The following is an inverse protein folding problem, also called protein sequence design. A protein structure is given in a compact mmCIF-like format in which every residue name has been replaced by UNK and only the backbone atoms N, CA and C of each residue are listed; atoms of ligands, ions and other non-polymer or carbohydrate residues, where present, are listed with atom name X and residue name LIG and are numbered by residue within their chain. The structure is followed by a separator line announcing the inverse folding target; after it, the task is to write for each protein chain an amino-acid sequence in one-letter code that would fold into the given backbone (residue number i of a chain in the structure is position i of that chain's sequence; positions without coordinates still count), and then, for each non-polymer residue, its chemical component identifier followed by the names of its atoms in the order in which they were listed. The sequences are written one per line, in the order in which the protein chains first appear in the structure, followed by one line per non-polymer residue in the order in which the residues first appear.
data_IF_370597673151
#
_entry.id   IF_370597673151
#
_cell.length_a   1.000
_cell.length_b   1.000
_cell.length_c   1.000
_cell.angle_alpha   90.00
_cell.angle_beta   90.00
_cell.angle_gamma   90.00
#
_symmetry.space_group_name_H-M   'P 1'
#
loop_
_entity.id
_entity.type
_entity.pdbx_description
1 polymer ?
#
# COMPACT_ATOMS: atom_id res chain seq x y z
N UNK A 1 -17.06 41.39 -4.43
CA UNK A 1 -17.69 40.05 -5.04
C UNK A 1 -17.64 40.13 -6.29
N UNK A 2 -16.92 39.84 -7.37
CA UNK A 2 -17.24 39.74 -8.81
C UNK A 2 -18.16 38.62 -9.28
N UNK A 3 -19.51 39.01 -9.88
CA UNK A 3 -20.36 37.85 -9.82
C UNK A 3 -19.89 37.51 -11.57
N UNK A 4 -18.86 36.14 -11.67
CA UNK A 4 -18.81 35.83 -12.84
C UNK A 4 -17.58 35.21 -12.89
N UNK A 5 -17.23 34.26 -13.88
CA UNK A 5 -15.69 33.67 -14.38
C UNK A 5 -14.97 34.82 -14.36
N UNK A 6 -14.11 34.82 -13.77
CA UNK A 6 -12.57 35.54 -13.81
C UNK A 6 -11.54 35.54 -14.71
N UNK A 7 -11.42 34.15 -15.23
CA UNK A 7 -10.90 33.26 -16.60
C UNK A 7 -11.71 32.93 -17.82
N UNK A 8 -12.18 33.82 -18.51
CA UNK A 8 -12.98 33.28 -19.41
C UNK A 8 -12.32 32.13 -20.58
N UNK A 9 -11.02 32.01 -20.53
CA UNK A 9 -9.91 31.44 -21.49
C UNK A 9 -9.88 30.30 -20.68
N UNK A 10 -10.32 28.81 -20.65
CA UNK A 10 -9.88 27.59 -20.43
C UNK A 10 -9.78 26.70 -21.54
N UNK A 11 -8.87 26.83 -22.13
CA UNK A 11 -8.39 25.85 -23.38
C UNK A 11 -6.92 25.13 -22.98
N UNK A 12 -6.40 24.58 -24.08
CA UNK A 12 -5.02 23.54 -23.34
C UNK A 12 -3.95 24.65 -23.77
N UNK A 13 -3.18 24.77 -23.03
CA UNK A 13 -1.96 25.64 -23.11
C UNK A 13 -2.21 26.79 -22.05
N UNK A 14 -3.26 27.05 -21.80
CA UNK A 14 -3.50 28.33 -20.76
C UNK A 14 -3.75 28.27 -19.81
N UNK A 15 -2.76 29.57 -18.83
CA UNK A 15 -3.07 29.27 -17.30
C UNK A 15 -3.99 30.27 -16.40
N UNK A 16 -3.96 30.30 -15.76
CA UNK A 16 -4.83 30.78 -14.28
C UNK A 16 -3.85 31.90 -13.67
N UNK A 17 -2.53 31.51 -13.49
CA UNK A 17 -1.96 32.23 -12.62
C UNK A 17 -0.19 32.01 -13.06
N UNK A 18 0.52 33.48 -12.96
CA UNK A 18 1.55 33.20 -13.35
C UNK A 18 3.23 34.39 -12.45
N UNK A 19 3.96 33.82 -11.92
CA UNK A 19 4.80 34.44 -11.09
C UNK A 19 3.59 34.44 -9.75
N UNK A 20 4.92 35.56 -8.13
CA UNK A 20 4.37 35.70 -7.38
C UNK A 20 4.01 37.37 -7.21
N UNK A 21 3.06 37.74 -6.86
CA UNK A 21 2.36 39.16 -6.80
C UNK A 21 2.93 39.66 -5.17
N UNK A 22 2.84 38.95 -4.04
CA UNK A 22 2.78 39.44 -2.74
C UNK A 22 4.20 38.83 -2.16
N UNK A 23 5.05 39.54 -1.40
CA UNK A 23 6.31 38.44 -0.82
C UNK A 23 5.46 38.66 0.72
N UNK A 24 6.64 37.62 1.33
CA UNK A 24 6.32 37.39 2.91
C UNK A 24 6.11 36.05 3.09
N UNK A 25 5.53 35.53 4.36
CA UNK A 25 4.94 34.15 4.15
C UNK A 25 3.77 33.88 3.98
N UNK A 26 3.87 33.06 2.83
CA UNK A 26 2.67 32.36 1.72
C UNK A 26 2.47 32.97 0.83
N UNK A 27 3.86 33.84 -0.07
CA UNK A 27 3.14 34.90 -1.44
C UNK A 27 2.06 34.12 -1.88
N UNK A 28 1.23 35.20 -2.26
CA UNK A 28 0.11 34.73 -3.52
C UNK A 28 0.47 34.99 -5.01
N UNK A 29 0.36 34.41 -5.91
CA UNK A 29 0.14 34.13 -6.90
C UNK A 29 -0.59 35.57 -7.68
N UNK A 30 0.17 35.65 -8.94
CA UNK A 30 -0.03 36.49 -9.75
C UNK A 30 -1.60 36.40 -10.93
N UNK A 31 -2.84 36.93 -10.96
CA UNK A 31 -3.57 36.60 -11.79
C UNK A 31 -2.93 36.38 -13.33
N UNK A 32 -2.93 35.81 -14.08
CA UNK A 32 -2.53 35.45 -15.22
C UNK A 32 -3.09 34.66 -16.81
N UNK A 33 -4.00 35.01 -17.22
CA UNK A 33 -4.88 34.18 -18.20
C UNK A 33 -4.47 34.29 -19.56
N UNK A 34 -3.25 33.47 -19.54
CA UNK A 34 -2.25 33.97 -20.73
C UNK A 34 -1.51 32.22 -21.15
N UNK A 35 -0.75 32.02 -22.28
CA UNK A 35 -0.05 30.61 -22.74
C UNK A 35 0.74 30.56 -21.76
N UNK A 36 1.27 29.09 -21.52
CA UNK A 36 2.08 28.45 -20.90
C UNK A 36 3.33 28.77 -21.28
N UNK A 37 4.38 29.02 -20.63
CA UNK A 37 5.61 29.88 -20.74
C UNK A 37 6.53 28.99 -20.43
N UNK A 38 8.11 28.53 -21.14
CA UNK A 38 9.11 27.95 -21.55
C UNK A 38 9.80 28.44 -20.21
N UNK A 39 9.82 27.68 -19.05
CA UNK A 39 11.32 27.80 -17.82
C UNK A 39 12.51 27.49 -18.22
N UNK A 40 12.93 28.81 -18.42
CA UNK A 40 14.19 28.79 -18.56
C UNK A 40 15.16 28.74 -17.58
N UNK A 41 14.64 29.53 -16.81
CA UNK A 41 15.93 29.44 -14.97
C UNK A 41 16.20 28.19 -14.96
N UNK A 42 17.87 28.27 -14.84
CA UNK A 42 18.11 26.88 -14.61
C UNK A 42 18.08 26.14 -13.35
N UNK A 43 17.89 26.84 -12.06
CA UNK A 43 17.41 26.67 -10.75
C UNK A 43 16.02 26.08 -10.38
N UNK A 44 14.86 27.06 -11.69
CA UNK A 44 13.95 26.63 -11.77
C UNK A 44 13.83 25.38 -12.59
N UNK A 45 13.90 25.26 -13.86
CA UNK A 45 14.45 23.62 -14.44
C UNK A 45 14.79 22.34 -13.13
N UNK A 46 15.35 22.58 -12.53
CA UNK A 46 16.09 21.72 -11.88
C UNK A 46 15.34 21.55 -10.22
N UNK A 47 14.17 22.32 -9.83
CA UNK A 47 13.95 21.52 -8.82
C UNK A 47 12.00 21.36 -9.39
N UNK A 48 11.97 21.87 -10.39
CA UNK A 48 10.84 21.35 -11.67
C UNK A 48 11.05 19.77 -11.88
N UNK A 49 12.00 19.18 -12.44
CA UNK A 49 12.95 17.73 -12.80
C UNK A 49 12.75 16.91 -11.71
N UNK A 50 13.36 17.46 -10.45
CA UNK A 50 13.00 16.64 -9.46
C UNK A 50 11.79 16.70 -7.87
N UNK A 51 11.15 17.57 -8.24
CA UNK A 51 9.94 17.50 -7.53
C UNK A 51 8.63 17.30 -8.53
N UNK A 52 8.81 17.52 -9.83
CA UNK A 52 7.17 17.68 -10.78
C UNK A 52 7.91 16.83 -11.90
N UNK A 53 8.52 15.94 -12.22
CA UNK A 53 9.41 15.13 -13.55
C UNK A 53 8.24 14.96 -14.55
N UNK A 54 6.85 14.44 -13.86
CA UNK A 54 6.05 14.84 -15.00
C UNK A 54 5.44 15.51 -15.97
N UNK A 55 5.82 17.05 -15.64
CA UNK A 55 5.97 18.37 -16.47
C UNK A 55 7.13 18.86 -17.13
N UNK A 56 8.23 18.23 -17.05
CA UNK A 56 9.73 17.86 -17.40
C UNK A 56 9.21 18.35 -18.74
N UNK A 57 10.44 19.21 -19.69
CA UNK A 57 10.51 19.75 -20.58
C UNK A 57 9.25 20.20 -21.66
N UNK A 58 7.79 20.41 -20.92
CA UNK A 58 7.10 21.53 -21.25
C UNK A 58 7.18 23.15 -20.49
N UNK A 59 6.39 23.61 -21.74
CA UNK A 59 5.95 25.24 -20.82
C UNK A 59 5.44 24.91 -19.67
N UNK A 60 5.46 25.61 -18.51
CA UNK A 60 4.59 25.68 -17.69
C UNK A 60 4.03 26.95 -17.03
N UNK A 61 3.20 26.75 -16.46
CA UNK A 61 2.30 28.04 -15.56
C UNK A 61 2.90 28.43 -14.19
N UNK A 62 3.85 27.95 -14.39
CA UNK A 62 4.69 28.37 -12.84
C UNK A 62 6.15 28.80 -12.83
N UNK A 63 6.47 29.93 -12.04
CA UNK A 63 7.64 30.59 -12.50
C UNK A 63 8.74 30.14 -11.30
N UNK A 64 9.93 30.43 -11.05
CA UNK A 64 11.08 29.70 -10.27
C UNK A 64 10.68 30.22 -8.91
N UNK A 65 10.22 31.44 -8.46
CA UNK A 65 9.67 31.57 -7.26
C UNK A 65 8.66 31.07 -6.82
N UNK A 66 7.97 30.49 -7.54
CA UNK A 66 6.50 29.64 -7.32
C UNK A 66 7.43 27.88 -7.18
N UNK A 67 8.35 27.49 -7.86
CA UNK A 67 8.74 26.11 -7.74
C UNK A 67 9.10 25.90 -6.52
N UNK A 68 9.86 27.00 -6.29
CA UNK A 68 10.95 27.52 -4.43
C UNK A 68 9.99 27.47 -3.37
N UNK A 69 8.90 28.14 -3.72
CA UNK A 69 7.93 28.12 -2.44
C UNK A 69 6.90 26.33 -2.79
N UNK A 70 6.64 25.77 -3.27
CA UNK A 70 5.97 24.59 -3.93
C UNK A 70 7.20 23.94 -3.17
N UNK A 71 7.87 23.80 -3.53
CA UNK A 71 9.61 23.06 -2.85
C UNK A 71 9.18 22.76 -1.40
N UNK A 72 9.61 24.29 -0.92
CA UNK A 72 9.81 24.57 0.54
C UNK A 72 8.13 24.03 1.11
N UNK A 73 7.38 24.23 0.59
CA UNK A 73 5.84 23.78 1.15
C UNK A 73 5.38 22.34 1.54
N UNK A 74 6.34 21.45 0.46
CA UNK A 74 6.50 20.20 0.54
C UNK A 74 7.37 18.79 0.96
N UNK A 75 8.53 20.19 1.70
CA UNK A 75 9.14 19.36 2.76
C UNK A 75 8.72 18.68 3.45
N UNK A 76 7.64 19.22 4.49
CA UNK A 76 6.97 18.98 5.90
C UNK A 76 6.34 17.83 5.24
N UNK A 77 5.12 17.98 4.17
CA UNK A 77 4.38 16.78 3.60
C UNK A 77 5.15 15.84 3.18
N UNK A 78 6.40 15.68 2.53
CA UNK A 78 7.36 14.12 2.64
C UNK A 78 7.55 13.61 3.70
N UNK A 79 7.77 14.52 4.92
CA UNK A 79 8.44 13.92 6.23
C UNK A 79 7.39 13.49 6.40
N UNK A 80 5.98 13.45 6.09
CA UNK A 80 4.65 13.30 6.78
C UNK A 80 4.25 11.97 6.04
N UNK A 81 4.25 11.89 4.68
CA UNK A 81 3.37 11.05 3.51
C UNK A 81 5.07 9.96 2.86
N UNK A 82 5.93 10.14 3.18
CA UNK A 82 7.10 9.48 2.86
C UNK A 82 7.18 8.05 2.92
N UNK A 83 6.76 7.64 3.59
CA UNK A 83 7.06 5.76 4.32
C UNK A 83 6.11 5.40 3.43
N UNK A 84 4.85 5.47 2.39
CA UNK A 84 4.55 5.04 1.73
C UNK A 84 4.80 5.93 0.51
N UNK A 85 5.57 5.41 -0.67
CA UNK A 85 5.68 6.08 -2.17
C UNK A 85 4.96 6.24 -3.00
N UNK A 86 3.45 5.70 -2.66
CA UNK A 86 2.25 6.14 -3.22
C UNK A 86 1.80 7.24 -2.85
N UNK A 87 1.63 7.35 -1.24
CA UNK A 87 0.73 8.56 -0.83
C UNK A 87 1.64 9.55 -1.36
N UNK A 88 3.01 9.53 -1.33
CA UNK A 88 3.81 10.84 -1.23
C UNK A 88 4.07 11.14 -2.87
N UNK A 89 3.72 10.30 -3.73
CA UNK A 89 3.15 10.65 -5.22
C UNK A 89 2.10 11.20 -5.56
N UNK A 90 0.92 10.83 -5.09
CA UNK A 90 0.00 11.22 -5.30
C UNK A 90 -0.40 12.85 -4.57
N UNK A 91 0.13 12.33 -3.40
CA UNK A 91 0.12 13.99 -2.82
C UNK A 91 1.10 15.66 -3.26
N UNK A 92 2.74 15.02 -4.22
CA UNK A 92 3.21 15.83 -4.61
C UNK A 92 2.46 16.22 -6.17
N UNK A 93 2.06 15.34 -7.15
CA UNK A 93 0.95 15.39 -8.31
C UNK A 93 -0.14 16.55 -7.98
N UNK A 94 -0.76 15.85 -6.93
CA UNK A 94 -2.06 17.32 -6.62
C UNK A 94 -1.54 18.65 -6.45
N UNK A 95 -0.07 18.75 -5.92
CA UNK A 95 0.12 20.65 -5.87
C UNK A 95 0.83 20.36 -7.06
N UNK A 96 1.78 19.70 -7.91
CA UNK A 96 2.49 20.02 -8.53
C UNK A 96 1.76 20.19 -10.44
N UNK A 97 0.17 19.62 -10.13
CA UNK A 97 -0.62 20.01 -11.32
C UNK A 97 -0.93 21.19 -11.06
N UNK A 98 -1.65 21.42 -10.18
CA UNK A 98 -2.05 22.53 -9.68
C UNK A 98 -1.48 24.02 -9.76
N UNK A 99 -0.12 24.10 -10.04
CA UNK A 99 0.62 24.66 -9.58
C UNK A 99 1.31 25.23 -11.18
N UNK A 100 1.95 24.25 -11.53
CA UNK A 100 2.84 23.90 -12.87
C UNK A 100 2.43 24.17 -14.07
N UNK A 101 1.20 22.86 -14.48
CA UNK A 101 0.67 22.12 -15.32
C UNK A 101 0.00 23.37 -16.33
N UNK A 102 0.59 22.83 -17.51
CA UNK A 102 0.50 23.75 -19.04
C UNK A 102 -1.15 23.83 -19.21
N UNK A 103 -1.83 22.75 -18.64
CA UNK A 103 -3.06 23.22 -19.02
C UNK A 103 -4.33 23.80 -17.74
N UNK A 104 -3.58 24.39 -16.88
CA UNK A 104 -4.35 24.55 -16.17
C UNK A 104 -5.49 25.00 -15.79
N UNK A 105 -5.76 25.90 -16.68
CA UNK A 105 -7.29 27.14 -17.08
C UNK A 105 -7.97 25.43 -17.35
N UNK A 106 -7.77 24.77 -17.73
CA UNK A 106 -9.08 23.48 -17.63
C UNK A 106 -9.49 23.43 -16.19
N UNK A 107 -9.00 23.01 -15.50
CA UNK A 107 -9.52 22.45 -14.22
C UNK A 107 -9.17 23.74 -13.23
N UNK A 108 -8.53 24.58 -13.25
CA UNK A 108 -8.67 25.66 -12.22
C UNK A 108 -9.57 27.04 -12.14
N UNK A 109 -9.72 27.49 -11.40
CA UNK A 109 -10.83 28.82 -11.66
C UNK A 109 -10.75 29.60 -10.49
N UNK A 110 -10.21 31.04 -10.34
CA UNK A 110 -10.20 31.71 -9.48
C UNK A 110 -11.44 32.13 -8.99
N UNK A 111 -11.93 32.62 -7.96
CA UNK A 111 -12.85 32.73 -7.40
C UNK A 111 -13.24 34.12 -7.06
N UNK A 112 -11.97 34.53 -5.93
CA UNK A 112 -11.38 35.83 -5.27
C UNK A 112 -9.92 36.39 -6.04
N UNK A 113 -10.09 37.56 -5.95
CA UNK A 113 -9.27 38.86 -6.80
C UNK A 113 -8.44 39.51 -5.83
N UNK A 114 -7.68 39.87 -5.52
CA UNK A 114 -7.53 41.62 -5.50
C UNK A 114 -6.38 42.20 -5.84
N UNK A 115 -6.86 43.63 -6.41
CA UNK A 115 -6.12 44.41 -6.82
C UNK A 115 -4.57 45.12 -5.66
N UNK A 116 -3.35 44.64 -6.85
CA UNK A 116 -2.27 44.92 -6.07
C UNK A 116 -1.38 46.09 -6.89
N UNK A 117 -0.94 46.99 -6.58
CA UNK A 117 -0.43 48.26 -7.13
C UNK A 117 1.08 48.65 -6.62
N UNK A 118 1.99 47.91 -7.20
CA UNK A 118 3.63 48.90 -6.90
C UNK A 118 3.96 49.07 -8.27
N UNK A 119 3.48 48.96 -9.40
CA UNK A 119 3.92 49.73 -10.82
C UNK A 119 3.04 49.94 -11.39
N UNK A 120 2.88 50.63 -12.79
CA UNK A 120 2.16 51.85 -13.74
C UNK A 120 1.41 50.63 -14.25
N UNK A 121 0.85 49.46 -14.24
CA UNK A 121 0.14 48.46 -14.26
C UNK A 121 -0.14 47.68 -13.04
N UNK A 122 -1.64 48.00 -12.97
CA UNK A 122 -2.44 46.92 -11.82
C UNK A 122 -2.21 45.45 -12.21
N UNK A 123 -1.74 44.69 -11.23
CA UNK A 123 -2.04 43.51 -10.76
C UNK A 123 -2.84 43.35 -10.23
N UNK A 124 -3.19 41.83 -10.61
CA UNK A 124 -4.06 41.22 -9.37
C UNK A 124 -3.60 39.73 -8.70
N UNK A 125 -3.89 39.59 -7.42
CA UNK A 125 -2.87 38.48 -7.05
C UNK A 125 -4.38 37.27 -6.66
N UNK A 126 -4.68 36.56 -6.68
CA UNK A 126 -5.48 35.25 -6.18
C UNK A 126 -5.46 35.02 -4.80
N UNK A 127 -6.91 35.21 -3.76
CA UNK A 127 -6.75 34.70 -2.94
C UNK A 127 -7.80 33.46 -2.96
N UNK A 128 -8.42 32.85 -3.66
CA UNK A 128 -9.11 31.72 -3.55
C UNK A 128 -9.48 31.07 -4.75
N UNK A 129 -9.36 29.78 -5.09
CA UNK A 129 -9.45 28.94 -6.05
C UNK A 129 -10.40 28.24 -6.25
N UNK A 130 -11.24 27.42 -7.64
CA UNK A 130 -11.92 26.38 -7.48
C UNK A 130 -10.85 25.25 -8.25
N UNK A 131 -10.66 24.44 -7.71
CA UNK A 131 -9.73 23.25 -8.64
C UNK A 131 -10.52 22.41 -8.63
N UNK A 132 -10.83 21.97 -9.65
CA UNK A 132 -11.45 20.91 -10.05
C UNK A 132 -10.88 19.23 -10.04
N UNK A 133 -10.42 18.30 -9.61
CA UNK A 133 -9.88 17.06 -9.33
C UNK A 133 -11.23 16.03 -9.44
N UNK A 134 -10.59 15.27 -10.32
CA UNK A 134 -11.37 14.18 -10.63
C UNK A 134 -11.86 13.43 -9.21
N UNK A 135 -12.86 12.75 -8.89
CA UNK A 135 -13.14 12.09 -7.85
C UNK A 135 -12.38 10.63 -8.15
N UNK A 136 -12.01 10.24 -9.11
CA UNK A 136 -11.16 8.89 -9.08
C UNK A 136 -9.11 9.80 -8.16
N UNK A 137 -9.36 10.67 -8.74
CA UNK A 137 -8.10 10.49 -7.97
C UNK A 137 -8.01 11.11 -6.73
N UNK A 138 -9.53 11.69 -6.31
CA UNK A 138 -9.72 12.14 -5.11
C UNK A 138 -9.49 11.10 -3.85
N UNK A 139 -10.30 10.22 -4.26
CA UNK A 139 -10.49 9.13 -3.90
C UNK A 139 -9.44 8.12 -3.39
N UNK A 140 -8.71 8.13 -4.62
CA UNK A 140 -7.35 7.55 -5.10
C UNK A 140 -6.33 7.79 -4.03
N UNK A 141 -6.07 9.29 -3.94
CA UNK A 141 -5.33 10.10 -3.05
C UNK A 141 -5.62 9.37 -1.50
N UNK A 142 -6.88 9.35 -1.30
CA UNK A 142 -7.22 9.53 0.38
C UNK A 142 -6.74 8.18 0.66
N UNK A 143 -6.76 6.99 0.00
CA UNK A 143 -6.66 5.21 -0.03
C UNK A 143 -5.08 5.16 -0.01
N UNK A 144 -4.73 6.13 -1.10
CA UNK A 144 -3.13 5.61 -0.70
C UNK A 144 -2.58 5.97 0.11
N UNK A 145 -3.25 6.98 1.20
CA UNK A 145 -2.37 7.38 2.39
C UNK A 145 -3.03 7.01 3.77
N UNK A 146 -4.63 6.95 3.84
CA UNK A 146 -5.67 6.51 5.03
C UNK A 146 -4.91 5.79 5.97
N UNK A 147 -4.06 4.76 5.99
CA UNK A 147 -3.39 3.71 6.95
C UNK A 147 -1.89 4.16 7.13
N UNK A 148 -0.97 4.94 6.63
CA UNK A 148 0.16 5.80 6.63
C UNK A 148 0.20 6.36 8.04
N UNK A 149 1.59 5.29 8.82
CA UNK A 149 2.35 6.13 10.26
C UNK A 149 2.96 6.50 10.45
N UNK A 150 2.25 7.91 11.04
CA UNK A 150 3.27 9.16 10.89
C UNK A 150 4.64 8.43 11.76
N UNK A 151 6.13 8.67 11.41
CA UNK A 151 7.08 8.17 12.24
C UNK A 151 6.89 8.48 13.52
N UNK A 152 7.13 9.22 14.48
CA UNK A 152 7.11 10.07 15.36
C UNK A 152 6.13 9.35 16.82
N UNK A 153 4.93 8.89 15.75
CA UNK A 153 4.22 8.33 16.85
C UNK A 153 3.46 6.81 16.22
N UNK A 154 2.21 6.40 16.92
CA UNK A 154 1.75 5.19 16.40
C UNK A 154 0.31 5.67 15.80
N UNK A 155 0.34 6.83 15.59
CA UNK A 155 -0.85 7.46 14.85
C UNK A 155 -1.18 7.39 13.06
N UNK A 156 -1.91 7.62 12.96
CA UNK A 156 -2.18 7.41 11.69
C UNK A 156 -1.82 9.38 10.86
N UNK A 157 -1.16 9.11 9.92
CA UNK A 157 -0.79 10.81 9.32
C UNK A 157 -1.62 11.95 9.04
N UNK A 158 -2.79 11.12 8.31
CA UNK A 158 -4.60 11.54 8.66
C UNK A 158 -4.85 12.38 9.98
N UNK A 159 -4.16 11.51 10.97
CA UNK A 159 -4.96 12.70 12.21
C UNK A 159 -4.01 14.32 11.79
N UNK A 160 -2.93 14.50 11.46
CA UNK A 160 -2.17 15.44 11.47
C UNK A 160 -2.76 16.53 9.89
N UNK A 161 -3.28 15.39 9.18
CA UNK A 161 -3.54 16.09 7.75
C UNK A 161 -5.18 16.27 7.07
N UNK A 162 -6.02 15.71 7.97
CA UNK A 162 -7.54 15.80 8.00
C UNK A 162 -8.12 17.08 8.68
N UNK A 163 -7.62 17.77 9.84
CA UNK A 163 -8.38 18.58 10.74
C UNK A 163 -9.16 17.94 11.82
N UNK A 164 -9.58 16.57 11.69
CA UNK A 164 -10.19 15.78 12.73
C UNK A 164 -8.90 14.41 12.68
N UNK A 165 -9.73 13.49 14.07
CA UNK A 165 -9.39 12.08 13.81
C UNK A 165 -9.36 11.34 12.48
N UNK A 166 -8.13 10.46 12.22
CA UNK A 166 -7.96 9.85 11.31
C UNK A 166 -9.80 8.54 10.66
N UNK A 167 -10.05 8.59 12.05
CA UNK A 167 -10.93 7.81 11.92
C UNK A 167 -12.68 8.50 11.20
N UNK A 168 -12.50 9.56 11.17
CA UNK A 168 -13.32 10.23 10.97
C UNK A 168 -13.07 11.18 9.78
N UNK A 169 -11.87 10.91 9.34
CA UNK A 169 -11.28 11.37 7.73
C UNK A 169 -12.02 10.78 6.67
N UNK A 170 -12.25 11.84 5.70
CA UNK A 170 -12.60 11.52 4.45
C UNK A 170 -11.86 11.65 3.17
N UNK A 171 -12.42 12.04 1.83
CA UNK A 171 -11.40 12.34 0.83
C UNK A 171 -11.75 13.86 0.93
N UNK A 172 -12.92 14.22 0.80
CA UNK A 172 -13.58 15.72 1.07
C UNK A 172 -12.58 16.34 2.13
N UNK A 173 -12.77 15.98 2.89
CA UNK A 173 -12.26 16.57 4.85
C UNK A 173 -10.70 16.87 4.40
N UNK A 174 -10.05 15.68 3.66
CA UNK A 174 -8.19 15.42 3.75
C UNK A 174 -7.95 16.49 2.48
N UNK A 175 -8.81 16.68 1.72
CA UNK A 175 -8.82 18.02 0.65
C UNK A 175 -9.32 19.48 1.29
N UNK A 176 -10.27 19.62 1.61
CA UNK A 176 -10.65 20.55 2.50
C UNK A 176 -9.57 21.23 3.49
N UNK A 177 -8.87 20.63 4.43
CA UNK A 177 -7.53 20.77 5.25
C UNK A 177 -6.45 20.88 4.23
N UNK A 178 -6.51 20.16 3.31
CA UNK A 178 -5.16 20.27 2.38
C UNK A 178 -5.71 22.10 1.87
N UNK A 179 -7.01 22.62 1.32
CA UNK A 179 -7.52 23.93 0.57
C UNK A 179 -7.26 24.94 1.63
N UNK A 180 -6.93 24.86 2.99
CA UNK A 180 -7.49 25.50 3.70
C UNK A 180 -5.91 26.63 4.16
N UNK A 181 -6.10 27.63 3.90
CA UNK A 181 -4.79 28.52 4.06
C UNK A 181 -4.26 28.62 5.99
N UNK A 182 -4.86 27.81 6.91
CA UNK A 182 -4.64 27.79 8.33
C UNK A 182 -3.56 26.66 8.49
N UNK A 183 -3.31 26.04 7.66
CA UNK A 183 -2.21 24.56 7.44
C UNK A 183 -1.60 25.60 6.59
N UNK A 184 0.03 24.43 7.37
CA UNK A 184 1.37 25.38 6.37
C UNK A 184 1.91 25.27 5.14
N UNK A 185 1.12 24.48 4.58
CA UNK A 185 1.34 24.34 3.08
C UNK A 185 0.40 25.15 1.75
N UNK A 186 -0.06 25.82 2.32
CA UNK A 186 -1.15 26.25 1.52
C UNK A 186 -1.32 27.86 1.47
N UNK A 187 -0.86 28.42 0.41
CA UNK A 187 -0.93 29.88 0.20
C UNK A 187 -2.39 30.71 -0.20
N UNK A 188 -3.17 30.05 -0.73
CA UNK A 188 -4.77 30.40 -1.04
C UNK A 188 -5.23 29.59 -0.83
N UNK A 189 -6.82 29.73 -0.57
CA UNK A 189 -7.80 28.90 -0.27
C UNK A 189 -8.27 28.57 -1.34
N UNK A 190 -7.95 27.14 -1.53
CA UNK A 190 -8.29 25.62 -2.67
C UNK A 190 -9.80 25.78 -1.93
N UNK A 191 -10.71 25.60 -2.97
CA UNK A 191 -11.97 24.65 -2.91
C UNK A 191 -11.75 23.33 -4.09
N UNK A 192 -12.35 22.21 -3.39
CA UNK A 192 -12.86 21.06 -4.55
C UNK A 192 -14.07 20.73 -4.78
N UNK A 193 -14.81 21.44 -5.65
CA UNK A 193 -16.20 21.27 -6.30
C UNK A 193 -15.82 19.43 -6.86
N UNK A 194 -17.34 18.91 -6.08
CA UNK A 194 -18.01 18.12 -6.84
C UNK A 194 -18.62 17.92 -8.21
N UNK A 195 -19.04 18.81 -9.11
CA UNK A 195 -19.39 18.91 -9.93
C UNK A 195 -18.65 20.13 -11.16
N UNK A 196 -18.32 19.30 -12.07
CA UNK A 196 -17.94 20.48 -13.29
C UNK A 196 -18.84 21.94 -13.15
N UNK A 197 -18.37 23.01 -13.74
CA UNK A 197 -19.16 24.35 -14.56
C UNK A 197 -18.63 23.80 -16.18
N UNK A 198 -19.49 24.50 -17.03
CA UNK A 198 -19.47 24.62 -18.41
C UNK A 198 -17.82 25.21 -18.24
N UNK A 199 -17.39 24.38 -19.97
CA UNK A 199 -16.13 24.66 -20.16
C UNK A 199 -14.78 24.17 -19.36
N UNK A 200 -14.90 23.73 -18.32
CA UNK A 200 -14.22 23.43 -17.59
C UNK A 200 -13.93 21.73 -17.32
N UNK A 201 -12.86 20.79 -17.36
CA UNK A 201 -12.61 19.74 -17.33
C UNK A 201 -12.19 19.19 -16.37
N UNK A 202 -11.65 17.72 -15.70
CA UNK A 202 -11.02 17.23 -14.32
C UNK A 202 -9.69 17.57 -14.62
N UNK A 203 -9.25 17.70 -13.61
CA UNK A 203 -7.54 16.93 -13.37
C UNK A 203 -7.65 15.69 -13.17
N UNK A 204 -7.52 14.88 -13.75
CA UNK A 204 -7.62 13.50 -14.01
C UNK A 204 -6.09 12.54 -14.06
N UNK A 205 -5.41 13.09 -13.32
CA UNK A 205 -4.30 12.26 -13.42
C UNK A 205 -4.01 10.80 -12.65
N UNK A 206 -3.21 9.90 -13.25
CA UNK A 206 -3.01 8.41 -12.66
C UNK A 206 -2.90 8.80 -11.11
N UNK A 207 -3.34 7.60 -10.89
CA UNK A 207 -3.39 7.40 -8.76
C UNK A 207 -2.21 6.34 -8.91
N UNK A 208 -1.44 6.46 -7.97
CA UNK A 208 -0.63 5.43 -7.65
C UNK A 208 -1.15 4.47 -6.19
N UNK A 209 -1.48 3.39 -6.53
CA UNK A 209 -1.88 2.42 -5.79
C UNK A 209 -0.84 2.00 -4.49
N UNK A 210 -1.45 2.18 -3.15
CA UNK A 210 -0.47 1.45 -2.40
C UNK A 210 0.02 0.04 -1.90
N UNK A 211 -0.71 -0.43 -2.76
CA UNK A 211 -0.67 -1.77 -2.63
C UNK A 211 -0.17 -2.74 -4.04
N UNK A 212 0.29 -1.59 -4.90
CA UNK A 212 0.58 -2.17 -6.74
C UNK A 212 1.98 -1.58 -6.71
N UNK A 213 3.34 -1.67 -7.47
CA UNK A 213 4.04 -1.74 -7.94
C UNK A 213 4.17 -0.49 -8.51
N UNK A 214 4.71 0.29 -9.01
CA UNK A 214 4.98 1.27 -10.29
C UNK A 214 6.23 2.29 -10.41
N UNK A 215 6.71 2.54 -11.76
CA UNK A 215 7.93 2.73 -12.17
C UNK A 215 7.79 4.43 -10.51
N UNK A 216 8.24 4.73 -9.89
CA UNK A 216 8.71 5.92 -9.29
C UNK A 216 9.03 7.59 -10.27
N UNK A 217 8.15 8.17 -10.85
CA UNK A 217 8.78 9.47 -11.42
C UNK A 217 9.74 10.29 -11.16
N UNK A 218 10.27 10.17 -9.97
CA UNK A 218 11.24 11.09 -9.35
C UNK A 218 12.82 10.45 -9.31
N UNK A 219 12.23 9.22 -9.13
CA UNK A 219 13.60 8.30 -9.22
C UNK A 219 13.76 7.43 -10.15
N UNK A 220 13.12 7.46 -11.18
CA UNK A 220 13.08 6.02 -12.49
C UNK A 220 13.54 5.00 -12.06
N UNK A 221 12.80 4.59 -10.75
CA UNK A 221 13.22 3.08 -10.32
C UNK A 221 11.56 2.26 -9.60
N UNK A 222 11.44 1.25 -9.84
CA UNK A 222 10.40 0.60 -9.57
C UNK A 222 10.41 1.10 -7.93
N UNK A 223 9.44 1.76 -7.51
CA UNK A 223 8.86 1.81 -6.32
C UNK A 223 8.26 0.47 -5.41
N UNK A 224 9.10 -0.02 -4.34
CA UNK A 224 8.27 -1.12 -3.83
C UNK A 224 6.61 -0.58 -3.51
N UNK A 225 6.05 -1.64 -3.13
CA UNK A 225 4.53 -1.70 -2.42
C UNK A 225 4.90 -1.17 -1.11
N UNK A 226 3.84 -0.39 -0.61
CA UNK A 226 3.71 -0.17 0.72
C UNK A 226 3.61 -0.97 2.11
N UNK A 227 4.39 -0.98 2.95
CA UNK A 227 4.12 -2.17 4.01
C UNK A 227 2.53 -2.63 4.17
N UNK A 228 2.22 -3.72 5.02
CA UNK A 228 0.81 -3.79 5.16
C UNK A 228 0.51 -3.31 6.37
N UNK A 229 1.17 -2.11 7.29
CA UNK A 229 1.57 -1.60 8.39
C UNK A 229 0.90 -0.14 7.73
N UNK A 230 1.19 -0.13 6.84
CA UNK A 230 1.27 1.54 6.20
C UNK A 230 -0.11 1.63 4.88
N UNK A 231 -0.55 0.55 4.79
CA UNK A 231 -1.64 -0.19 3.51
C UNK A 231 -2.10 -1.07 3.91
N UNK A 232 -3.35 -1.00 4.19
CA UNK A 232 -4.11 -2.37 4.46
C UNK A 232 -4.13 -3.16 3.58
N UNK A 233 -4.71 -2.99 2.09
CA UNK A 233 -4.64 -3.38 0.88
C UNK A 233 -3.41 -4.18 0.29
N UNK A 234 -2.16 -3.59 1.19
CA UNK A 234 -1.19 -4.35 1.11
C UNK A 234 -0.70 -6.07 1.72
N UNK A 235 -1.93 -5.90 2.86
CA UNK A 235 -1.60 -7.11 3.66
C UNK A 235 -1.97 -7.91 2.98
N UNK A 236 -1.71 -9.38 3.30
CA UNK A 236 -1.91 -10.90 2.82
C UNK A 236 -3.17 -11.03 3.38
N UNK A 237 -4.06 -11.77 2.24
CA UNK A 237 -5.18 -11.91 2.58
C UNK A 237 -5.49 -13.15 3.52
N UNK A 238 -6.37 -13.27 4.30
CA UNK A 238 -6.68 -14.04 5.51
C UNK A 238 -6.32 -15.59 4.54
N UNK A 239 -5.73 -16.54 4.88
CA UNK A 239 -5.55 -17.94 4.43
C UNK A 239 -6.67 -18.43 5.02
N UNK A 240 -7.34 -19.40 4.64
CA UNK A 240 -8.84 -19.77 5.41
C UNK A 240 -8.35 -21.05 6.44
N UNK A 241 -9.14 -20.82 7.58
CA UNK A 241 -8.79 -21.46 8.62
C UNK A 241 -9.27 -22.86 8.59
N UNK A 242 -8.85 -23.84 8.61
CA UNK A 242 -9.83 -24.85 8.74
C UNK A 242 -9.16 -25.44 9.81
N UNK A 243 -10.34 -25.70 10.96
CA UNK A 243 -9.90 -26.45 12.48
C UNK A 243 -10.33 -27.54 12.41
N UNK A 244 -9.77 -28.67 12.59
CA UNK A 244 -10.34 -29.93 12.94
C UNK A 244 -10.23 -30.36 14.24
N UNK A 245 -11.36 -31.14 14.86
CA UNK A 245 -11.36 -31.33 16.06
C UNK A 245 -11.32 -32.96 16.18
N UNK A 246 -11.34 -33.20 17.34
CA UNK A 246 -11.41 -34.86 17.79
C UNK A 246 -13.04 -35.41 18.24
N UNK A 247 -13.26 -36.87 16.90
CA UNK A 247 -14.63 -37.05 17.83
C UNK A 247 -14.52 -37.73 18.66
N UNK A 248 -13.23 -38.29 19.32
CA UNK A 248 -13.48 -39.00 20.35
C UNK A 248 -13.00 -38.29 21.99
N UNK A 249 -14.06 -38.56 22.65
CA UNK A 249 -14.51 -38.27 24.05
C UNK A 249 -13.19 -38.15 24.90
N UNK A 250 -12.54 -39.69 24.78
CA UNK A 250 -11.29 -39.89 25.48
C UNK A 250 -9.80 -39.33 25.23
N UNK A 251 -8.78 -38.79 26.19
CA UNK A 251 -7.57 -39.11 25.61
C UNK A 251 -6.95 -39.81 24.39
N UNK A 252 -6.41 -39.39 24.03
CA UNK A 252 -5.40 -40.46 23.22
C UNK A 252 -4.21 -40.64 24.22
N UNK A 253 -3.22 -41.60 23.83
CA UNK A 253 -2.42 -41.49 24.81
C UNK A 253 -1.25 -43.18 24.27
N UNK A 254 -0.39 -43.82 25.16
CA UNK A 254 0.23 -45.26 25.24
C UNK A 254 1.07 -45.01 26.59
N UNK A 255 0.85 -46.43 26.85
CA UNK A 255 1.97 -46.90 27.86
C UNK A 255 3.96 -46.92 27.57
N UNK A 256 4.15 -45.99 28.22
CA UNK A 256 6.15 -45.73 27.62
C UNK A 256 6.34 -47.12 28.44
N UNK A 257 7.33 -47.60 27.21
CA UNK A 257 8.20 -48.25 27.61
C UNK A 257 9.13 -48.71 28.81
N UNK A 258 9.41 -49.45 29.40
CA UNK A 258 10.11 -49.89 30.69
C UNK A 258 9.46 -49.99 31.97
N UNK A 259 8.69 -48.61 32.11
CA UNK A 259 7.97 -48.39 33.31
C UNK A 259 6.44 -48.71 33.57
N UNK A 260 5.82 -49.37 31.88
CA UNK A 260 4.18 -49.42 31.36
C UNK A 260 3.39 -47.67 32.19
N UNK A 261 4.62 -46.86 32.79
CA UNK A 261 3.48 -45.35 32.47
C UNK A 261 2.64 -45.06 31.77
N UNK A 262 1.41 -44.74 31.76
CA UNK A 262 1.02 -43.89 30.91
C UNK A 262 0.79 -42.34 30.76
N UNK A 263 1.25 -42.40 29.91
CA UNK A 263 1.42 -41.05 28.76
C UNK A 263 0.29 -40.31 28.34
N UNK A 264 -0.69 -39.49 28.47
CA UNK A 264 -1.56 -38.70 28.25
C UNK A 264 -1.33 -37.76 26.65
N UNK A 265 -2.12 -38.23 25.57
CA UNK A 265 -1.87 -37.07 24.55
C UNK A 265 -3.65 -36.30 24.40
N UNK A 266 -3.34 -35.24 23.50
CA UNK A 266 -4.72 -34.56 23.27
C UNK A 266 -5.72 -35.59 22.79
N UNK A 267 -6.85 -35.24 22.52
CA UNK A 267 -7.62 -36.42 21.80
C UNK A 267 -7.73 -36.28 20.55
N UNK A 268 -6.78 -35.55 19.89
CA UNK A 268 -6.45 -35.61 18.59
C UNK A 268 -5.39 -36.62 17.89
N UNK A 269 -4.47 -36.59 18.76
CA UNK A 269 -3.61 -37.89 18.48
C UNK A 269 -3.83 -39.54 18.23
N UNK A 270 -5.11 -39.61 18.26
CA UNK A 270 -5.64 -41.05 17.73
C UNK A 270 -4.98 -40.78 16.61
N UNK A 271 -4.39 -42.59 16.36
CA UNK A 271 -3.45 -42.53 15.33
C UNK A 271 -4.56 -42.66 14.08
N UNK A 272 -5.49 -42.90 13.95
CA UNK A 272 -6.53 -42.51 13.06
C UNK A 272 -7.09 -41.38 12.51
N UNK A 273 -7.05 -40.94 13.46
CA UNK A 273 -7.09 -39.06 13.36
C UNK A 273 -6.18 -38.32 12.82
N UNK A 274 -5.22 -38.65 12.77
CA UNK A 274 -3.60 -38.70 12.42
C UNK A 274 -3.55 -38.99 10.73
N UNK A 275 -4.01 -40.13 10.34
CA UNK A 275 -4.02 -40.81 8.97
C UNK A 275 -4.86 -40.11 8.61
N UNK A 276 -6.37 -39.64 8.87
CA UNK A 276 -6.92 -38.94 8.09
C UNK A 276 -6.46 -37.48 7.68
N UNK A 277 -5.86 -36.82 8.68
CA UNK A 277 -5.39 -35.43 8.33
C UNK A 277 -4.50 -36.00 7.85
N UNK A 278 -3.33 -36.52 7.53
CA UNK A 278 -1.95 -36.96 6.37
C UNK A 278 -3.07 -37.07 5.09
N UNK A 279 -4.03 -37.58 5.07
CA UNK A 279 -4.96 -37.49 3.83
C UNK A 279 -5.38 -36.48 3.43
N UNK A 280 -6.03 -36.06 4.03
CA UNK A 280 -6.43 -34.40 3.97
C UNK A 280 -5.73 -33.45 3.43
N UNK A 281 -3.75 -33.63 4.31
CA UNK A 281 -2.88 -32.71 3.85
C UNK A 281 -2.72 -32.88 2.27
N UNK A 282 -2.51 -34.70 2.22
CA UNK A 282 -2.01 -34.96 1.47
C UNK A 282 -2.41 -34.63 -0.44
N UNK A 283 -4.13 -34.97 0.14
CA UNK A 283 -4.94 -34.32 -1.27
C UNK A 283 -5.44 -32.67 -1.43
N UNK A 284 -5.23 -32.02 -0.14
CA UNK A 284 -4.49 -30.45 -0.68
C UNK A 284 -3.46 -30.29 -1.41
N UNK A 285 -2.52 -30.72 -1.12
CA UNK A 285 -1.31 -30.35 -1.47
C UNK A 285 -1.00 -30.69 -3.11
N UNK A 286 -1.65 -31.87 -3.46
CA UNK A 286 -1.74 -32.24 -5.22
C UNK A 286 -3.17 -31.92 -5.86
N UNK A 287 -3.86 -30.61 -5.30
CA UNK A 287 -4.37 -30.36 -5.75
C UNK A 287 -4.40 -29.91 -7.12
N UNK A 288 -5.55 -30.36 -8.23
CA UNK A 288 -5.57 -29.30 -9.85
C UNK A 288 -6.54 -28.53 -9.46
N UNK A 289 -6.32 -27.59 -10.02
CA UNK A 289 -7.69 -26.59 -10.45
C UNK A 289 -7.86 -26.05 -11.65
N UNK A 290 -8.60 -25.73 -12.43
CA UNK A 290 -8.77 -25.12 -13.71
C UNK A 290 -8.79 -24.00 -13.79
N UNK A 291 -7.75 -22.96 -14.37
CA UNK A 291 -7.73 -21.74 -13.78
C UNK A 291 -7.43 -21.08 -15.09
N UNK A 292 -8.89 -20.19 -16.26
CA UNK A 292 -8.45 -19.86 -17.30
C UNK A 292 -8.21 -20.96 -18.35
N UNK A 293 -7.24 -21.21 -18.41
CA UNK A 293 -7.20 -21.94 -19.79
C UNK A 293 -5.93 -23.26 -19.28
N UNK A 294 -4.94 -23.21 -18.44
CA UNK A 294 -4.21 -23.97 -17.62
C UNK A 294 -4.63 -24.86 -16.34
N UNK A 295 -4.01 -25.78 -16.02
CA UNK A 295 -4.61 -26.37 -14.21
C UNK A 295 -3.29 -26.19 -13.81
N UNK A 296 -3.93 -25.37 -12.75
CA UNK A 296 -3.03 -24.59 -11.41
C UNK A 296 -2.42 -25.88 -10.69
N UNK A 297 -1.20 -25.98 -10.24
CA UNK A 297 -0.98 -26.84 -9.28
C UNK A 297 -0.88 -25.80 -7.52
N UNK A 298 -0.21 -26.52 -6.62
CA UNK A 298 0.25 -25.52 -5.48
C UNK A 298 1.68 -25.61 -5.69
N UNK A 299 2.51 -26.25 -6.65
CA UNK A 299 3.39 -25.86 -6.75
C UNK A 299 4.15 -24.45 -7.40
N UNK A 300 3.20 -23.80 -8.11
CA UNK A 300 3.05 -22.86 -8.93
C UNK A 300 2.84 -21.71 -8.27
N UNK A 301 2.55 -22.00 -7.26
CA UNK A 301 1.33 -20.64 -5.95
C UNK A 301 2.60 -20.11 -4.99
N UNK A 302 2.82 -21.84 -4.55
CA UNK A 302 3.58 -21.68 -3.29
C UNK A 302 4.58 -20.84 -2.69
N UNK A 303 5.22 -20.54 -1.61
CA UNK A 303 6.47 -20.08 -1.09
C UNK A 303 7.73 -20.98 -0.67
N UNK A 304 8.72 -20.88 -1.45
CA UNK A 304 9.61 -22.07 -1.28
C UNK A 304 10.69 -21.33 -0.08
N UNK A 305 11.48 -22.25 0.61
CA UNK A 305 12.92 -22.26 1.03
C UNK A 305 13.75 -21.69 0.75
N UNK A 306 13.86 -21.73 -0.72
CA UNK A 306 15.33 -21.30 -1.59
C UNK A 306 15.23 -20.23 -1.91
N UNK A 307 14.35 -19.02 -2.06
CA UNK A 307 13.76 -17.97 -2.17
C UNK A 307 14.48 -16.74 -0.92
N UNK A 308 14.47 -17.66 -0.03
CA UNK A 308 15.10 -16.79 1.50
C UNK A 308 16.49 -17.52 1.80
N UNK A 309 17.01 -18.31 0.98
CA UNK A 309 18.66 -18.93 1.25
C UNK A 309 19.71 -19.16 0.09
N UNK A 310 20.50 -18.13 -0.82
CA UNK A 310 21.50 -17.97 -1.96
C UNK A 310 21.79 -19.01 -1.48
N UNK A 311 22.35 -20.11 -0.91
CA UNK A 311 23.22 -21.16 -0.68
C UNK A 311 22.91 -22.40 -0.20
N UNK A 312 21.38 -22.50 -0.38
CA UNK A 312 20.69 -24.31 0.43
C UNK A 312 21.08 -25.16 -1.13
N UNK A 313 21.63 -25.94 -1.08
CA UNK A 313 21.46 -26.89 -1.76
C UNK A 313 19.96 -27.57 -2.54
N UNK A 314 20.15 -27.92 -3.32
CA UNK A 314 18.41 -28.02 -4.22
C UNK A 314 17.95 -28.67 -3.51
N UNK A 315 16.70 -28.48 -2.61
CA UNK A 315 16.28 -29.28 -1.92
C UNK A 315 14.55 -29.68 -3.27
N UNK A 316 14.56 -31.09 -3.13
CA UNK A 316 13.76 -31.62 -3.76
C UNK A 316 11.93 -31.04 -3.30
N UNK A 317 12.02 -30.53 -2.37
CA UNK A 317 10.32 -29.76 -2.02
C UNK A 317 10.34 -28.41 -1.97
N UNK A 318 9.73 -28.05 -3.41
CA UNK A 318 9.02 -26.72 -4.11
C UNK A 318 8.04 -26.27 -2.63
N UNK A 319 7.53 -26.46 -2.13
CA UNK A 319 6.76 -25.82 -1.15
C UNK A 319 7.18 -25.61 0.22
N UNK A 320 7.27 -24.80 0.85
CA UNK A 320 6.74 -24.88 2.88
C UNK A 320 5.85 -25.18 3.19
N UNK A 321 5.70 -26.60 3.78
CA UNK A 321 4.28 -27.13 4.45
C UNK A 321 4.96 -27.53 5.98
N UNK A 322 4.17 -26.34 6.79
CA UNK A 322 4.72 -26.68 8.55
C UNK A 322 3.95 -27.53 8.67
N UNK A 323 3.97 -28.98 9.33
CA UNK A 323 2.56 -29.61 10.20
C UNK A 323 3.97 -30.45 10.48
N UNK A 324 3.27 -31.58 11.84
CA UNK A 324 3.26 -32.49 12.62
C UNK A 324 3.54 -33.68 11.52
N UNK A 325 3.15 -33.88 10.25
CA UNK A 325 3.82 -35.13 9.48
C UNK A 325 4.67 -34.89 8.72
N UNK A 326 5.36 -33.64 8.83
CA UNK A 326 7.20 -33.55 8.58
C UNK A 326 7.89 -34.29 9.39
N UNK A 327 7.57 -34.55 10.46
CA UNK A 327 8.35 -35.55 11.37
C UNK A 327 8.55 -37.20 10.77
N UNK A 328 7.36 -37.31 10.06
CA UNK A 328 7.71 -38.55 9.17
C UNK A 328 7.68 -38.81 7.93
N UNK A 329 8.16 -37.47 7.56
CA UNK A 329 8.52 -36.90 5.76
C UNK A 329 7.04 -37.30 4.99
N UNK A 330 5.72 -36.95 5.96
CA UNK A 330 4.75 -37.40 5.09
C UNK A 330 4.48 -38.82 4.73
N UNK A 331 4.93 -39.40 5.15
CA UNK A 331 4.88 -40.71 5.04
C UNK A 331 3.88 -41.74 5.88
N UNK A 332 2.96 -42.12 5.13
CA UNK A 332 1.36 -42.83 6.34
C UNK A 332 2.47 -43.94 6.48
N UNK A 333 3.37 -45.01 5.91
CA UNK A 333 4.08 -46.17 6.43
C UNK A 333 4.93 -46.08 7.71
N UNK A 334 5.39 -44.59 7.82
CA UNK A 334 6.48 -44.25 9.01
C UNK A 334 5.75 -43.51 9.95
N UNK A 335 4.47 -43.11 9.80
CA UNK A 335 3.27 -42.97 10.81
C UNK A 335 2.86 -43.69 11.19
N UNK A 336 2.62 -44.81 10.80
CA UNK A 336 1.75 -46.18 11.21
C UNK A 336 3.36 -47.47 11.68
N UNK A 337 4.40 -47.16 11.56
CA UNK A 337 5.33 -47.73 12.29
C UNK A 337 5.14 -47.89 13.94
N UNK A 338 5.29 -49.35 14.20
CA UNK A 338 5.65 -49.83 15.47
C UNK A 338 6.58 -50.71 15.51
N UNK A 339 7.60 -50.89 16.96
CA UNK A 339 8.47 -51.31 17.07
C UNK A 339 8.34 -52.02 18.34
N UNK A 340 8.59 -53.75 18.40
CA UNK A 340 8.46 -54.11 19.60
C UNK A 340 10.45 -54.20 20.19
N UNK A 341 10.42 -54.53 21.08
CA UNK A 341 11.82 -54.82 21.84
C UNK A 341 12.53 -55.11 21.22
N UNK A 342 12.36 -56.65 20.49
CA UNK A 342 12.92 -57.65 19.24
C UNK A 342 13.28 -56.80 18.03
N UNK A 343 12.35 -55.79 17.62
CA UNK A 343 12.75 -54.73 16.18
C UNK A 343 11.77 -55.05 15.44
N UNK A 344 10.68 -56.40 15.87
CA UNK A 344 9.33 -56.49 15.08
C UNK A 344 8.34 -55.85 14.72
N UNK A 345 7.47 -55.84 14.20
CA UNK A 345 6.61 -55.13 14.29
C UNK A 345 5.31 -55.52 14.62
N UNK A 346 4.73 -54.70 15.32
CA UNK A 346 3.44 -54.80 16.61
C UNK A 346 2.45 -55.57 16.12
N UNK A 347 2.18 -55.80 15.43
CA UNK A 347 1.15 -56.47 14.29
C UNK A 347 1.80 -58.03 14.76
N UNK A 348 2.80 -58.39 14.71
CA UNK A 348 3.05 -59.50 14.85
C UNK A 348 3.46 -60.34 16.23
N UNK A 349 2.02 -60.44 17.17
CA UNK A 349 2.15 -61.07 18.45
C UNK A 349 2.57 -62.02 19.05
N UNK A 350 3.94 -61.39 19.18
CA UNK A 350 4.61 -62.65 19.99
C UNK A 350 4.38 -62.65 21.42
N UNK A 351 3.95 -63.31 22.15
CA UNK A 351 3.65 -63.85 23.54
C UNK A 351 4.56 -63.35 24.47
N UNK A 352 5.82 -62.93 23.96
CA UNK A 352 6.72 -62.65 25.24
C UNK A 352 7.28 -61.49 24.80
N UNK A 353 6.82 -60.54 23.59
CA UNK A 353 8.04 -59.66 23.43
C UNK A 353 6.72 -58.29 23.61
N UNK A 354 7.57 -56.95 23.92
CA UNK A 354 6.56 -55.77 24.31
C UNK A 354 6.97 -54.62 23.80
N UNK A 355 5.89 -54.38 23.44
CA UNK A 355 6.08 -53.17 22.42
C UNK A 355 7.08 -51.62 22.98
N UNK A 356 7.83 -51.72 21.74
CA UNK A 356 9.41 -50.75 22.21
C UNK A 356 8.92 -49.28 21.85
N UNK A 357 8.61 -48.93 20.50
CA UNK A 357 8.62 -47.40 20.17
C UNK A 357 7.46 -47.76 19.19
N UNK A 358 6.50 -46.37 19.32
CA UNK A 358 5.67 -45.92 17.89
C UNK A 358 5.70 -44.40 17.68
N UNK A 359 4.81 -44.05 16.94
CA UNK A 359 4.57 -42.97 16.61
C UNK A 359 4.61 -41.97 17.99
N UNK A 360 4.18 -41.70 18.67
CA UNK A 360 4.14 -41.20 20.49
C UNK A 360 5.51 -41.18 20.64
N UNK A 361 6.29 -42.03 20.61
CA UNK A 361 8.15 -42.04 20.94
C UNK A 361 8.52 -41.23 20.10
N UNK A 362 8.58 -41.11 18.71
CA UNK A 362 9.28 -40.39 17.72
C UNK A 362 8.39 -38.82 17.73
N UNK A 363 7.22 -38.66 17.76
CA UNK A 363 7.04 -37.52 18.27
C UNK A 363 7.31 -36.71 19.59
N UNK A 364 7.57 -37.14 20.39
CA UNK A 364 8.42 -37.09 21.76
C UNK A 364 9.67 -36.46 21.43
N UNK A 365 10.71 -37.34 20.85
CA UNK A 365 12.02 -36.89 20.42
C UNK A 365 11.80 -35.82 19.21
N UNK A 366 11.27 -35.69 18.89
CA UNK A 366 11.33 -34.42 17.52
C UNK A 366 10.74 -33.29 17.95
N UNK A 367 10.15 -32.79 19.04
CA UNK A 367 9.20 -32.05 19.66
C UNK A 367 10.41 -31.45 20.64
#
# INVERSE_FOLDING_TARGET
MVNGDIVKNHTKGYCVWYDQCTTGYKPKNCLYNGPAKNLTNPKGVQILNNLCPELRDQPTCCSTKQLQSLDNNLQTLIQLTGRCPACWNNMRRLYCQLTCSQDQSLFLDPTVVYPFTPSPSIKQYILEVQYFVSPQFKQGLFDSCKDVIFPGSSEKVLSLLCGTSADRCTPDKLLRFMGNTENIFTSCTIQYPDHLIPNLSWMNQTVFKCNKPFIDPQTNRTASVCSCQDCAASCPVRKERLTIKSTHPSPAGYHRYADDKWIPFGPIFHLELLNQALELQTAISTMKVLFENSTITLEDICQNSTDRLPFAPPVTERCEIQSVFQYFQNNKTRLNKCLTSMGWNCSYGHKFDFKFADFHDHLLFCM
#
